data_IF_104720935852
#
_entry.id   IF_104720935852
#
_cell.length_a   1.000
_cell.length_b   1.000
_cell.length_c   1.000
_cell.angle_alpha   90.00
_cell.angle_beta   90.00
_cell.angle_gamma   90.00
#
_symmetry.space_group_name_H-M   'P 1'
#
loop_
_entity.id
_entity.type
_entity.pdbx_description
1 polymer ?
#
# COMPACT_ATOMS: atom_id res chain seq x y z
N UNK A 1 -6.71 30.35 3.10
CA UNK A 1 -5.87 28.74 2.71
C UNK A 1 -6.25 27.56 2.31
N UNK A 2 -5.32 27.10 1.59
CA UNK A 2 -5.69 26.26 0.59
C UNK A 2 -5.63 24.78 1.88
N UNK A 3 -6.89 23.98 1.97
CA UNK A 3 -7.00 22.80 2.58
C UNK A 3 -5.94 21.80 2.53
N UNK A 4 -4.69 21.41 3.23
CA UNK A 4 -4.05 20.08 2.92
C UNK A 4 -4.73 18.92 2.73
N UNK A 5 -4.20 18.28 1.78
CA UNK A 5 -4.71 16.48 1.48
C UNK A 5 -4.25 16.25 2.95
N UNK A 6 -4.98 15.15 3.29
CA UNK A 6 -4.48 14.25 4.54
C UNK A 6 -3.15 13.06 4.15
N UNK A 7 -3.24 12.94 3.07
CA UNK A 7 -2.20 12.36 2.37
C UNK A 7 -0.56 13.11 3.20
N UNK A 8 -0.39 14.07 2.47
CA UNK A 8 0.80 15.12 2.28
C UNK A 8 1.08 14.98 3.99
N UNK A 9 0.02 15.43 4.76
CA UNK A 9 0.10 15.99 6.39
C UNK A 9 0.79 14.15 6.79
N UNK A 10 0.29 13.16 6.47
CA UNK A 10 0.98 12.11 7.04
C UNK A 10 2.25 12.04 6.14
N UNK A 11 2.71 12.26 5.55
CA UNK A 11 4.12 11.64 4.96
C UNK A 11 4.99 13.14 5.20
N UNK A 12 4.61 13.86 5.95
CA UNK A 12 5.59 15.14 6.82
C UNK A 12 6.29 14.67 7.95
N UNK A 13 5.58 13.47 8.14
CA UNK A 13 5.91 13.14 9.53
C UNK A 13 7.02 12.36 9.61
N UNK A 14 7.77 11.92 10.73
CA UNK A 14 8.90 10.42 10.58
C UNK A 14 8.39 9.65 10.71
N UNK A 15 8.85 8.65 9.64
CA UNK A 15 7.72 8.02 8.97
C UNK A 15 8.28 6.41 9.91
N UNK A 16 9.01 6.86 11.01
CA UNK A 16 9.40 5.22 11.81
C UNK A 16 8.35 5.38 12.88
N UNK A 17 7.40 6.06 13.25
CA UNK A 17 6.11 6.93 14.32
C UNK A 17 5.25 6.51 13.42
N UNK A 18 3.93 6.33 15.04
CA UNK A 18 2.56 6.12 14.41
C UNK A 18 1.97 7.64 15.21
N UNK A 19 1.39 8.32 13.96
CA UNK A 19 0.65 9.55 14.45
C UNK A 19 -1.02 9.56 14.33
N UNK A 20 -1.31 9.94 15.58
CA UNK A 20 -2.83 10.45 15.41
C UNK A 20 -3.46 11.57 15.08
N UNK A 21 -4.38 11.69 14.07
CA UNK A 21 -4.97 12.79 14.06
C UNK A 21 -6.69 12.94 13.90
N UNK A 22 -7.13 14.16 14.33
CA UNK A 22 -8.40 14.41 14.12
C UNK A 22 -9.14 15.30 13.05
N UNK A 23 -10.37 15.06 12.63
CA UNK A 23 -10.74 16.10 11.64
C UNK A 23 -11.86 16.23 12.06
N UNK A 24 -12.47 17.39 11.71
CA UNK A 24 -13.94 18.10 11.90
C UNK A 24 -14.42 18.47 10.46
N UNK A 25 -15.71 18.50 10.01
CA UNK A 25 -16.06 18.59 8.54
C UNK A 25 -15.62 19.78 8.57
N UNK A 26 -15.02 20.78 7.19
CA UNK A 26 -14.94 22.14 7.39
C UNK A 26 -13.23 22.34 8.04
N UNK A 27 -12.68 21.67 8.44
CA UNK A 27 -11.60 22.23 8.89
C UNK A 27 -10.19 21.40 8.73
N UNK A 28 -8.92 21.40 8.73
CA UNK A 28 -7.52 21.46 8.70
C UNK A 28 -7.63 20.29 9.57
N UNK A 29 -6.79 19.00 9.71
CA UNK A 29 -6.38 18.53 10.11
C UNK A 29 -5.40 18.37 11.33
N UNK A 30 -6.19 17.99 12.72
CA UNK A 30 -5.59 18.10 13.49
C UNK A 30 -4.89 17.42 14.69
N UNK A 31 -3.05 17.37 14.39
CA UNK A 31 -2.49 16.25 15.11
C UNK A 31 -2.98 15.95 16.55
N UNK A 32 -2.58 15.02 16.67
CA UNK A 32 -3.44 14.45 18.75
C UNK A 32 -2.40 13.48 19.31
N UNK A 33 -1.26 13.64 18.42
CA UNK A 33 -0.25 12.85 19.48
C UNK A 33 0.69 13.57 19.96
N UNK A 34 0.75 12.89 21.27
CA UNK A 34 2.24 12.96 21.76
C UNK A 34 3.42 13.69 21.81
N UNK A 35 4.20 14.97 22.08
CA UNK A 35 5.37 15.20 21.82
C UNK A 35 6.44 14.25 21.63
N UNK A 36 6.38 13.15 22.31
CA UNK A 36 7.18 12.12 22.65
C UNK A 36 6.62 10.66 22.21
N UNK A 37 6.44 10.51 20.52
CA UNK A 37 6.06 9.19 20.23
C UNK A 37 7.11 8.24 20.57
N UNK A 38 6.66 6.97 21.16
CA UNK A 38 7.50 6.30 20.98
C UNK A 38 7.34 4.99 19.76
N UNK A 39 7.91 4.48 19.57
CA UNK A 39 8.66 3.61 18.10
C UNK A 39 6.93 2.44 18.63
N UNK A 40 6.20 1.97 17.94
CA UNK A 40 4.94 1.19 17.69
C UNK A 40 4.33 1.50 18.08
N UNK A 41 3.36 2.62 18.75
CA UNK A 41 1.98 2.87 19.93
C UNK A 41 1.92 4.13 19.44
N UNK A 42 0.51 4.78 18.85
CA UNK A 42 -0.15 6.42 18.64
C UNK A 42 0.12 6.14 20.08
N UNK A 43 0.82 7.38 20.61
CA UNK A 43 0.80 8.07 22.27
C UNK A 43 -0.11 8.92 22.00
N UNK A 44 -1.50 8.84 21.97
CA UNK A 44 -2.42 9.84 22.23
C UNK A 44 -2.19 11.11 22.91
N UNK A 45 -2.49 12.36 22.59
CA UNK A 45 -1.87 13.15 23.41
C UNK A 45 -4.01 13.55 24.13
N UNK A 46 -4.23 12.37 25.18
CA UNK A 46 -5.60 12.37 25.37
C UNK A 46 -6.36 13.59 25.92
N UNK A 47 -5.51 14.69 26.58
CA UNK A 47 -6.01 16.15 27.10
C UNK A 47 -6.49 16.87 25.64
N UNK A 48 -5.76 16.97 24.36
CA UNK A 48 -5.91 17.57 23.34
C UNK A 48 -7.47 16.53 22.93
N UNK A 49 -7.22 15.48 22.65
CA UNK A 49 -8.28 14.50 21.83
C UNK A 49 -8.94 14.89 22.93
N UNK A 50 -9.50 14.34 24.00
CA UNK A 50 -10.56 15.22 24.97
C UNK A 50 -11.33 16.36 24.52
N UNK A 51 -9.97 17.02 24.92
CA UNK A 51 -10.67 19.04 24.43
C UNK A 51 -11.24 18.99 22.46
N UNK A 52 -10.51 18.49 21.91
CA UNK A 52 -11.06 18.64 20.45
C UNK A 52 -12.60 18.15 20.34
N UNK A 53 -12.72 16.68 21.34
CA UNK A 53 -13.91 15.53 21.40
C UNK A 53 -14.88 16.66 22.28
N UNK A 54 -14.58 17.50 23.21
CA UNK A 54 -16.00 17.98 24.22
C UNK A 54 -16.03 19.49 23.70
N UNK A 55 -15.64 20.05 22.61
CA UNK A 55 -15.97 21.38 22.14
C UNK A 55 -17.49 21.25 22.25
N UNK A 56 -17.71 22.45 22.63
CA UNK A 56 -19.60 22.36 22.85
C UNK A 56 -20.11 22.29 21.40
N UNK A 57 -19.63 23.57 20.77
CA UNK A 57 -20.08 23.94 19.22
C UNK A 57 -19.72 22.64 18.40
N UNK A 58 -19.50 21.78 18.69
CA UNK A 58 -19.35 20.33 17.71
C UNK A 58 -20.06 19.44 18.12
N UNK A 59 -21.65 19.89 17.14
CA UNK A 59 -22.51 18.61 17.27
C UNK A 59 -22.00 17.64 16.13
N UNK A 60 -21.48 17.73 15.45
CA UNK A 60 -20.52 17.29 14.45
C UNK A 60 -19.89 15.47 14.10
N UNK A 61 -19.97 14.53 14.10
CA UNK A 61 -19.25 13.40 13.24
C UNK A 61 -17.79 13.99 12.58
N UNK A 62 -16.50 13.24 13.77
CA UNK A 62 -15.28 13.72 13.18
C UNK A 62 -14.76 12.27 12.39
N UNK A 63 -13.86 12.79 11.57
CA UNK A 63 -12.61 11.75 10.77
C UNK A 63 -11.33 11.34 11.45
N UNK A 64 -11.26 10.17 12.06
CA UNK A 64 -9.75 9.46 12.72
C UNK A 64 -9.34 9.64 11.47
N UNK A 65 -7.88 10.01 11.93
CA UNK A 65 -6.45 9.03 10.70
C UNK A 65 -5.34 8.89 11.33
N UNK A 66 -5.04 7.82 11.43
CA UNK A 66 -3.38 7.57 11.97
C UNK A 66 -2.54 6.78 10.85
N UNK A 67 -1.34 6.82 11.11
CA UNK A 67 -0.56 5.59 10.29
C UNK A 67 0.08 4.35 11.16
N UNK A 68 0.13 3.13 10.36
CA UNK A 68 1.36 2.15 10.40
C UNK A 68 2.49 2.03 9.76
N UNK A 69 3.73 2.58 10.22
CA UNK A 69 4.94 2.17 9.15
C UNK A 69 5.02 0.82 9.19
N UNK A 70 5.15 0.48 8.38
CA UNK A 70 5.55 -0.75 7.62
C UNK A 70 7.38 -1.70 8.15
N UNK A 71 6.84 -2.12 9.22
CA UNK A 71 7.73 -2.39 9.60
C UNK A 71 8.70 -3.97 8.99
N UNK A 72 10.27 -4.15 8.98
CA UNK A 72 10.87 -4.54 7.87
C UNK A 72 11.04 -6.34 8.11
N UNK A 73 10.27 -6.09 9.74
CA UNK A 73 10.80 -7.60 10.35
C UNK A 73 9.44 -8.22 9.78
N UNK A 74 9.88 -10.28 9.80
CA UNK A 74 9.17 -11.24 9.63
C UNK A 74 7.75 -11.31 10.26
N UNK A 75 6.81 -11.32 9.69
CA UNK A 75 5.80 -11.57 10.42
C UNK A 75 5.51 -11.63 11.90
N UNK A 76 5.80 -10.59 12.56
CA UNK A 76 5.32 -10.82 14.30
C UNK A 76 3.53 -10.46 13.69
N UNK A 77 2.42 -10.70 15.40
CA UNK A 77 1.27 -10.57 15.24
C UNK A 77 1.36 -8.34 15.23
N UNK A 78 2.74 -7.80 15.45
CA UNK A 78 2.45 -6.38 15.06
C UNK A 78 2.51 -5.85 13.59
N UNK A 79 2.64 -7.06 12.88
CA UNK A 79 2.63 -6.53 11.34
C UNK A 79 1.57 -6.39 10.67
N UNK A 80 0.67 -5.55 11.03
CA UNK A 80 -0.58 -5.67 10.81
C UNK A 80 -0.58 -5.08 9.53
N UNK A 81 -0.51 -4.73 8.90
CA UNK A 81 -0.10 -3.42 7.60
C UNK A 81 -1.14 -2.27 8.22
N UNK A 82 -1.91 -1.51 7.20
CA UNK A 82 -3.01 -1.09 7.36
C UNK A 82 -4.44 -1.48 8.20
N UNK A 83 -4.37 -3.03 8.23
CA UNK A 83 -5.37 -3.38 9.20
C UNK A 83 -5.63 -2.96 10.67
N UNK A 84 -6.71 -2.46 11.30
CA UNK A 84 -6.98 -2.27 12.32
C UNK A 84 -6.05 -2.81 13.81
N UNK A 85 -5.83 -2.74 15.03
CA UNK A 85 -5.40 -3.37 15.96
C UNK A 85 -6.78 -3.52 16.63
N UNK A 86 -6.62 -4.49 17.90
CA UNK A 86 -7.92 -4.07 18.53
C UNK A 86 -8.41 -2.88 19.14
N UNK A 87 -7.63 -2.54 19.57
CA UNK A 87 -7.40 -0.77 20.54
C UNK A 87 -8.20 -0.08 19.20
N UNK A 88 -7.70 0.23 17.74
CA UNK A 88 -8.59 1.00 16.88
C UNK A 88 -9.86 0.56 16.83
N UNK A 89 -10.10 -1.01 16.74
CA UNK A 89 -11.69 -1.12 16.67
C UNK A 89 -12.10 -0.53 18.13
N UNK A 90 -11.73 -0.85 19.13
CA UNK A 90 -12.81 -0.82 20.09
C UNK A 90 -12.65 0.75 20.23
N UNK A 91 -11.93 1.69 20.04
CA UNK A 91 -11.88 3.40 20.05
C UNK A 91 -12.78 3.66 19.06
N UNK A 92 -12.80 3.00 17.62
CA UNK A 92 -13.52 3.38 16.73
C UNK A 92 -15.28 3.26 17.43
N UNK A 93 -15.45 2.10 17.36
CA UNK A 93 -16.73 1.16 17.95
C UNK A 93 -17.69 2.32 18.83
N UNK A 94 -16.50 2.67 20.08
CA UNK A 94 -16.95 2.94 21.44
C UNK A 94 -17.31 4.78 21.19
N UNK A 95 -16.39 5.21 20.43
CA UNK A 95 -16.67 6.59 20.06
C UNK A 95 -17.88 6.86 19.05
N UNK A 96 -19.42 7.37 19.15
CA UNK A 96 -20.15 7.41 18.71
C UNK A 96 -19.92 8.57 17.53
N UNK A 97 -19.47 9.37 18.02
CA UNK A 97 -19.33 10.42 16.71
C UNK A 97 -18.19 10.49 15.71
N UNK A 98 -17.11 9.44 15.62
CA UNK A 98 -16.54 9.14 14.77
C UNK A 98 -17.20 8.19 14.05
N UNK A 99 -16.81 9.09 12.78
CA UNK A 99 -18.01 8.39 11.45
C UNK A 99 -17.35 7.70 10.72
N UNK A 100 -15.50 7.80 10.78
CA UNK A 100 -15.11 7.19 9.97
C UNK A 100 -13.15 7.17 10.35
N UNK A 101 -12.25 6.26 10.25
CA UNK A 101 -11.33 5.94 10.09
C UNK A 101 -10.29 5.47 9.14
N UNK A 102 -9.27 6.20 9.68
CA UNK A 102 -8.33 5.98 8.07
C UNK A 102 -7.54 5.27 8.64
N UNK A 103 -6.21 4.55 8.13
CA UNK A 103 -4.90 3.64 8.20
C UNK A 103 -4.52 3.65 7.48
N UNK A 104 -3.30 4.72 6.92
CA UNK A 104 -2.19 4.96 6.16
C UNK A 104 -1.30 4.11 6.42
N UNK A 105 -0.99 3.01 5.38
CA UNK A 105 0.30 2.14 5.43
C UNK A 105 1.54 3.14 5.27
N UNK A 106 2.74 3.44 5.28
CA UNK A 106 3.56 3.94 4.87
C UNK A 106 4.95 3.17 5.45
N UNK A 107 5.57 3.27 3.75
CA UNK A 107 6.97 2.95 4.05
C UNK A 107 7.94 3.66 5.57
N UNK A 108 8.39 2.64 6.19
CA UNK A 108 9.32 3.24 7.58
C UNK A 108 10.55 3.93 7.05
N UNK A 109 11.35 3.87 5.82
CA UNK A 109 12.48 4.77 5.47
C UNK A 109 11.68 6.16 4.57
N UNK A 110 10.86 5.63 4.09
CA UNK A 110 10.78 6.91 2.55
C UNK A 110 9.67 7.69 3.26
N UNK A 111 8.77 6.92 3.89
CA UNK A 111 7.75 7.47 4.46
C UNK A 111 6.67 7.80 3.62
N UNK A 112 6.50 7.68 2.59
CA UNK A 112 5.53 7.16 1.49
C UNK A 112 4.46 6.66 1.93
N UNK A 113 2.89 6.53 1.51
CA UNK A 113 2.24 6.03 2.06
C UNK A 113 1.64 5.04 1.02
N UNK A 114 1.64 3.75 1.16
CA UNK A 114 1.62 2.99 -0.07
C UNK A 114 0.45 2.33 -0.06
N UNK A 115 -0.76 2.60 0.92
CA UNK A 115 -1.90 2.32 1.06
C UNK A 115 -2.67 3.05 2.12
N UNK A 116 -3.88 2.85 1.87
CA UNK A 116 -4.79 3.51 2.86
C UNK A 116 -5.86 1.87 3.36
N UNK A 117 -6.52 1.84 5.07
CA UNK A 117 -7.61 1.08 4.93
C UNK A 117 -8.71 2.24 5.62
N UNK A 118 -9.99 1.86 5.20
CA UNK A 118 -10.73 3.01 5.19
C UNK A 118 -12.23 2.08 6.48
N UNK A 119 -12.39 2.35 7.32
CA UNK A 119 -13.71 2.02 8.10
C UNK A 119 -14.61 3.04 8.28
N UNK A 120 -15.83 2.49 8.36
CA UNK A 120 -17.16 3.54 8.19
C UNK A 120 -18.18 3.22 8.74
N UNK A 121 -18.93 3.88 9.54
CA UNK A 121 -19.74 3.37 10.81
C UNK A 121 -21.04 4.09 9.63
N UNK A 122 -22.36 3.14 9.35
CA UNK A 122 -23.53 3.73 8.89
C UNK A 122 -24.01 4.75 9.59
N UNK A 123 -24.94 5.53 9.32
CA UNK A 123 -25.20 6.57 9.48
C UNK A 123 -26.55 6.80 10.36
N UNK A 124 -26.65 5.36 11.17
CA UNK A 124 -27.72 5.42 12.21
C UNK A 124 -27.01 4.67 12.82
N UNK A 125 -25.77 4.12 13.04
CA UNK A 125 -24.77 3.78 14.12
C UNK A 125 -24.99 4.37 15.67
N UNK A 126 -25.33 3.14 16.15
CA UNK A 126 -25.78 3.69 17.42
C UNK A 126 -27.24 4.34 18.14
N UNK A 127 -27.83 4.29 17.26
CA UNK A 127 -29.04 4.29 17.45
C UNK A 127 -30.37 3.10 17.57
N UNK A 128 -29.65 1.98 17.70
CA UNK A 128 -29.76 0.60 18.22
C UNK A 128 -29.22 0.86 19.43
N UNK A 129 -30.12 -0.15 20.27
CA UNK A 129 -28.74 -0.52 21.69
C UNK A 129 -28.13 -1.35 21.11
N UNK A 130 -27.12 -1.10 20.52
CA UNK A 130 -25.50 -2.04 20.06
C UNK A 130 -25.77 -2.71 21.63
N UNK A 131 -25.50 -3.96 21.34
CA UNK A 131 -25.81 -5.31 22.65
C UNK A 131 -24.77 -4.95 23.14
N UNK A 132 -24.61 -4.69 24.78
CA UNK A 132 -23.55 -4.23 25.14
C UNK A 132 -22.30 -4.95 24.61
N UNK A 133 -21.54 -4.54 24.66
CA UNK A 133 -20.20 -4.68 24.09
C UNK A 133 -19.08 -5.67 25.48
N UNK A 134 -19.59 -5.98 26.48
CA UNK A 134 -18.76 -6.06 27.64
C UNK A 134 -18.04 -7.68 27.22
N UNK A 135 -17.69 -8.43 26.04
CA UNK A 135 -16.65 -9.42 26.24
C UNK A 135 -16.16 -9.34 24.68
N UNK A 136 -15.54 -8.30 24.17
CA UNK A 136 -14.59 -8.06 22.77
C UNK A 136 -13.00 -7.99 22.92
N UNK A 137 -12.66 -7.16 23.42
CA UNK A 137 -11.21 -6.86 23.08
C UNK A 137 -10.67 -8.63 22.65
N UNK A 138 -10.76 -9.49 23.75
CA UNK A 138 -10.08 -10.78 23.53
C UNK A 138 -10.57 -11.31 22.54
N UNK A 139 -11.89 -11.50 22.00
CA UNK A 139 -12.46 -11.79 20.87
C UNK A 139 -11.88 -11.27 19.72
N UNK A 140 -11.86 -10.14 19.24
CA UNK A 140 -11.15 -10.19 18.18
C UNK A 140 -9.51 -10.57 18.32
N UNK A 141 -8.71 -10.12 19.32
CA UNK A 141 -7.50 -10.52 19.12
C UNK A 141 -7.35 -12.41 18.79
N UNK A 142 -8.17 -12.42 19.60
CA UNK A 142 -8.48 -13.85 19.61
C UNK A 142 -8.74 -14.28 17.69
N UNK A 143 -9.39 -13.87 17.37
CA UNK A 143 -10.29 -14.01 15.83
C UNK A 143 -9.03 -13.43 15.21
N UNK A 144 -8.15 -12.40 15.40
CA UNK A 144 -7.09 -11.91 14.74
C UNK A 144 -5.99 -12.94 14.84
N UNK A 145 -5.40 -13.90 15.88
CA UNK A 145 -5.03 -14.94 16.16
C UNK A 145 -5.53 -16.14 15.70
N UNK A 146 -6.44 -16.29 15.52
CA UNK A 146 -6.82 -17.52 14.91
C UNK A 146 -7.03 -17.82 13.93
N UNK A 147 -7.71 -16.37 12.92
CA UNK A 147 -7.38 -16.65 12.08
C UNK A 147 -6.13 -16.03 10.90
N UNK A 148 -6.10 -17.02 10.11
CA UNK A 148 -4.89 -16.26 8.53
C UNK A 148 -4.66 -15.22 7.90
N UNK A 149 -5.55 -14.45 8.00
CA UNK A 149 -5.70 -13.04 7.33
C UNK A 149 -6.25 -12.60 8.30
N UNK A 150 -5.72 -10.92 8.98
CA UNK A 150 -6.05 -9.69 9.30
C UNK A 150 -7.66 -8.94 8.00
N UNK A 151 -7.60 -9.02 6.91
CA UNK A 151 -8.56 -9.32 5.98
C UNK A 151 -9.58 -9.80 6.01
N UNK A 152 -9.72 -11.02 6.89
CA UNK A 152 -11.32 -11.96 7.47
C UNK A 152 -11.50 -11.43 8.40
N UNK A 153 -10.71 -11.21 9.32
CA UNK A 153 -10.91 -10.87 10.52
C UNK A 153 -11.65 -9.20 10.79
N UNK A 154 -11.33 -8.57 9.99
CA UNK A 154 -12.03 -6.73 9.37
C UNK A 154 -13.29 -7.87 8.89
N UNK A 155 -13.17 -8.21 8.23
CA UNK A 155 -14.89 -8.09 7.22
C UNK A 155 -15.80 -9.04 8.61
N UNK A 156 -15.24 -9.76 8.96
CA UNK A 156 -16.50 -10.35 10.17
C UNK A 156 -16.87 -9.45 11.50
N UNK A 157 -15.68 -8.63 11.80
CA UNK A 157 -16.03 -7.84 12.32
C UNK A 157 -17.14 -6.01 11.69
N UNK A 158 -16.89 -6.09 10.43
CA UNK A 158 -17.42 -5.37 9.84
C UNK A 158 -19.05 -5.49 9.62
N UNK A 159 -19.28 -6.82 9.24
CA UNK A 159 -20.32 -7.61 9.07
C UNK A 159 -21.04 -8.17 10.05
N UNK A 160 -20.48 -7.70 11.28
CA UNK A 160 -21.50 -7.71 12.97
C UNK A 160 -21.53 -6.72 13.39
N UNK A 161 -20.62 -5.67 12.76
CA UNK A 161 -21.29 -4.13 13.23
C UNK A 161 -22.05 -3.55 12.25
N UNK A 162 -22.38 -3.88 11.07
CA UNK A 162 -23.29 -3.27 9.87
C UNK A 162 -21.86 -2.54 9.60
N UNK A 163 -20.23 -2.27 9.79
CA UNK A 163 -19.59 -1.28 9.20
C UNK A 163 -19.26 -1.49 8.35
N UNK A 164 -18.77 -0.46 7.14
CA UNK A 164 -18.67 -0.71 5.69
C UNK A 164 -16.45 -0.55 5.56
N UNK A 165 -16.16 -1.69 4.89
CA UNK A 165 -15.04 -0.99 5.10
C UNK A 165 -14.06 -1.04 3.50
N UNK A 166 -12.63 -0.78 3.57
CA UNK A 166 -12.03 -0.62 2.22
C UNK A 166 -10.54 -0.60 1.93
N UNK A 167 -9.95 -1.13 1.45
CA UNK A 167 -8.35 -0.95 0.78
C UNK A 167 -8.60 -0.76 -0.27
N UNK A 168 -7.58 0.75 -0.23
CA UNK A 168 -7.45 1.80 -1.22
C UNK A 168 -5.72 1.57 -1.54
N UNK A 169 -5.57 0.82 -2.50
CA UNK A 169 -3.83 1.02 -2.77
C UNK A 169 -3.32 1.73 -3.05
N UNK A 170 -2.39 2.66 -2.75
CA UNK A 170 -1.53 4.05 -3.87
C UNK A 170 -1.19 3.11 -4.86
N UNK A 171 -0.82 4.21 -6.09
CA UNK A 171 -0.51 3.95 -7.67
C UNK A 171 0.91 3.15 -6.98
N UNK A 172 0.99 2.48 -8.04
CA UNK A 172 2.08 1.36 -7.90
C UNK A 172 1.97 0.17 -6.83
N UNK A 173 1.14 0.26 -5.83
CA UNK A 173 0.60 -0.52 -5.02
C UNK A 173 -0.53 -1.97 -4.85
N UNK A 174 -0.19 -2.82 -4.68
CA UNK A 174 -1.13 -3.91 -4.55
C UNK A 174 -1.36 -4.41 -3.10
N UNK A 175 -2.52 -4.43 -2.95
CA UNK A 175 -2.94 -5.70 -1.37
C UNK A 175 -2.35 -7.22 -1.70
N UNK A 176 -1.92 -7.90 -0.50
CA UNK A 176 -1.35 -9.33 -0.59
C UNK A 176 -2.56 -9.83 0.18
N UNK A 177 -2.58 -10.80 0.44
CA UNK A 177 -3.48 -11.50 1.39
C UNK A 177 -3.51 -11.47 2.40
N UNK A 178 -2.56 -10.86 2.75
CA UNK A 178 -2.58 -10.78 4.53
C UNK A 178 -2.88 -9.43 4.90
N UNK A 179 -3.38 -8.23 3.68
CA UNK A 179 -4.14 -7.18 3.87
C UNK A 179 -3.07 -6.00 3.85
N UNK A 180 -1.65 -6.50 3.83
CA UNK A 180 -0.60 -5.20 3.74
C UNK A 180 -0.05 -4.98 2.18
N UNK A 181 -0.39 -3.79 1.82
CA UNK A 181 0.14 -3.58 0.68
C UNK A 181 1.50 -3.70 0.03
N UNK A 182 1.81 -3.67 -0.70
CA UNK A 182 3.14 -4.30 -0.97
C UNK A 182 3.35 -3.59 -2.70
N UNK A 183 4.52 -3.25 -2.88
CA UNK A 183 4.84 -2.88 -4.46
C UNK A 183 3.98 -3.93 -5.42
N UNK A 184 3.72 -3.22 -6.72
CA UNK A 184 3.25 -4.48 -7.14
C UNK A 184 4.90 -4.59 -8.45
N UNK A 185 4.71 -5.49 -8.56
CA UNK A 185 6.11 -6.18 -9.15
C UNK A 185 5.69 -5.84 -10.40
N UNK A 186 6.81 -4.59 -10.50
CA UNK A 186 7.03 -3.63 -11.97
C UNK A 186 6.81 -5.08 -13.64
N UNK A 187 5.83 -5.19 -14.25
CA UNK A 187 6.09 -6.14 -14.93
C UNK A 187 6.50 -5.41 -16.23
N UNK A 188 7.20 -4.49 -16.64
CA UNK A 188 8.09 -3.61 -16.95
C UNK A 188 9.70 -4.28 -17.10
N UNK A 189 10.01 -4.49 -15.42
CA UNK A 189 11.24 -5.75 -15.29
C UNK A 189 11.50 -6.68 -15.83
N UNK A 190 10.34 -7.19 -16.03
CA UNK A 190 10.13 -8.76 -17.34
C UNK A 190 10.07 -8.46 -18.27
N UNK A 191 9.54 -7.77 -18.99
CA UNK A 191 9.57 -7.08 -20.58
C UNK A 191 10.64 -6.57 -20.75
N UNK A 192 11.39 -5.40 -19.76
CA UNK A 192 12.60 -4.65 -20.38
C UNK A 192 13.80 -5.81 -20.21
N UNK A 193 13.38 -7.12 -19.29
CA UNK A 193 14.53 -8.19 -19.39
C UNK A 193 14.60 -9.05 -20.72
N UNK A 194 13.20 -9.16 -21.24
CA UNK A 194 13.04 -10.01 -22.41
C UNK A 194 13.90 -9.22 -23.67
N UNK A 195 13.25 -7.69 -23.70
CA UNK A 195 13.55 -6.86 -24.64
C UNK A 195 14.95 -6.61 -24.99
N UNK A 196 15.95 -6.78 -23.64
CA UNK A 196 17.24 -6.60 -23.57
C UNK A 196 18.13 -8.12 -24.13
N UNK A 197 17.24 -9.62 -23.93
CA UNK A 197 17.97 -10.42 -23.82
C UNK A 197 17.49 -11.08 -25.44
N UNK A 198 16.23 -10.37 -26.22
CA UNK A 198 16.05 -10.33 -27.75
C UNK A 198 16.49 -9.93 -28.59
N UNK A 199 17.16 -8.78 -27.80
CA UNK A 199 18.08 -7.72 -28.45
C UNK A 199 19.44 -7.80 -28.42
N UNK A 200 20.07 -8.43 -27.56
CA UNK A 200 21.41 -9.00 -27.43
C UNK A 200 21.57 -10.46 -28.43
N UNK A 201 20.66 -11.72 -28.46
CA UNK A 201 20.28 -12.36 -29.14
C UNK A 201 20.65 -12.11 -30.16
N UNK A 202 19.56 -11.14 -31.00
CA UNK A 202 19.51 -10.53 -32.14
C UNK A 202 20.38 -10.24 -32.84
N UNK A 203 21.80 -9.22 -32.24
CA UNK A 203 22.98 -8.66 -31.87
C UNK A 203 24.01 -10.48 -32.67
N UNK A 204 23.86 -11.02 -31.35
CA UNK A 204 24.89 -12.34 -31.34
C UNK A 204 24.58 -12.93 -32.70
N UNK A 205 23.43 -13.13 -33.21
CA UNK A 205 22.95 -14.15 -34.43
C UNK A 205 23.18 -13.49 -35.68
N UNK A 206 23.59 -12.02 -35.66
CA UNK A 206 23.81 -11.33 -36.61
C UNK A 206 25.02 -11.57 -37.29
N UNK A 207 26.03 -11.03 -36.27
CA UNK A 207 27.12 -11.64 -35.78
C UNK A 207 27.85 -13.13 -36.87
N UNK A 208 26.90 -14.10 -36.18
CA UNK A 208 27.33 -15.07 -36.50
C UNK A 208 26.43 -15.24 -38.07
N UNK A 209 25.40 -14.63 -38.51
CA UNK A 209 25.10 -14.76 -40.26
C UNK A 209 25.90 -13.87 -40.83
N UNK A 210 26.56 -12.67 -40.46
CA UNK A 210 27.30 -11.73 -41.33
C UNK A 210 28.99 -12.34 -40.98
N UNK A 211 29.25 -13.35 -40.45
CA UNK A 211 30.78 -14.00 -39.97
C UNK A 211 30.73 -15.29 -40.93
N UNK A 212 31.20 -14.77 -41.96
CA UNK A 212 31.46 -16.37 -43.05
C UNK A 212 32.39 -17.37 -42.69
N UNK A 213 33.15 -16.95 -41.55
CA UNK A 213 34.38 -17.66 -40.92
C UNK A 213 33.70 -18.25 -39.56
N UNK A 214 32.35 -17.83 -39.17
CA UNK A 214 31.98 -18.35 -37.33
C UNK A 214 30.90 -19.58 -37.92
N UNK A 215 30.36 -19.35 -39.13
CA UNK A 215 29.85 -20.29 -39.45
C UNK A 215 30.31 -21.60 -40.31
N UNK A 216 31.21 -21.38 -40.93
CA UNK A 216 31.92 -22.34 -41.45
C UNK A 216 31.28 -23.15 -42.46
N UNK A 217 29.91 -22.38 -43.70
CA UNK A 217 29.26 -23.51 -44.07
C UNK A 217 28.33 -23.86 -43.62
N UNK A 218 28.32 -24.35 -42.59
CA UNK A 218 27.55 -25.40 -41.59
C UNK A 218 26.07 -25.06 -42.11
N UNK A 219 25.57 -23.99 -42.15
CA UNK A 219 23.83 -24.09 -42.81
C UNK A 219 24.55 -24.04 -44.22
N UNK A 220 24.75 -25.41 -44.67
CA UNK A 220 25.23 -25.81 -45.82
C UNK A 220 24.41 -25.48 -47.22
N UNK A 221 23.21 -24.68 -47.24
CA UNK A 221 22.08 -24.82 -48.37
C UNK A 221 21.78 -23.47 -48.11
N UNK A 222 22.52 -22.27 -47.25
CA UNK A 222 22.10 -20.86 -47.84
C UNK A 222 23.08 -20.17 -48.45
N UNK A 223 23.34 -19.39 -49.15
CA UNK A 223 23.80 -18.84 -50.01
C UNK A 223 24.40 -17.28 -49.32
N UNK A 224 25.93 -16.92 -49.61
CA UNK A 224 25.92 -15.88 -48.78
C UNK A 224 25.63 -14.59 -49.12
N UNK A 225 23.97 -14.22 -50.00
CA UNK A 225 23.84 -12.91 -50.41
C UNK A 225 22.07 -13.09 -49.01
N UNK A 226 21.64 -14.67 -49.53
CA UNK A 226 21.01 -14.94 -48.05
C UNK A 226 20.95 -14.73 -46.58
N UNK A 227 22.63 -15.49 -46.25
CA UNK A 227 22.72 -15.56 -44.85
C UNK A 227 22.98 -13.89 -44.38
N UNK A 228 23.69 -13.33 -45.27
CA UNK A 228 24.21 -11.61 -45.26
C UNK A 228 22.98 -11.18 -44.97
N UNK A 229 21.63 -11.05 -45.75
CA UNK A 229 20.38 -10.33 -45.82
C UNK A 229 19.73 -10.80 -44.10
N UNK A 230 20.11 -11.87 -43.58
CA UNK A 230 19.33 -12.38 -42.58
C UNK A 230 20.07 -11.79 -41.14
N UNK A 231 21.50 -11.93 -41.66
CA UNK A 231 22.15 -11.24 -40.29
C UNK A 231 21.70 -9.85 -40.43
N UNK A 232 21.78 -9.22 -41.72
CA UNK A 232 21.51 -7.38 -41.27
C UNK A 232 19.90 -7.31 -40.78
N UNK A 233 18.84 -8.31 -41.27
CA UNK A 233 17.72 -8.52 -40.15
C UNK A 233 17.57 -8.47 -38.85
N UNK A 234 18.45 -9.62 -38.12
CA UNK A 234 18.41 -9.89 -36.88
C UNK A 234 19.22 -8.25 -36.21
N UNK A 235 20.48 -7.91 -37.07
CA UNK A 235 20.55 -6.36 -36.49
C UNK A 235 19.76 -5.51 -36.50
N UNK A 236 19.48 -5.15 -37.21
CA UNK A 236 18.18 -4.43 -37.17
C UNK A 236 17.14 -4.34 -36.31
N UNK A 237 16.70 -5.71 -35.81
CA UNK A 237 15.57 -6.35 -34.88
C UNK A 237 16.35 -6.27 -33.74
N UNK A 238 17.76 -6.24 -33.02
CA UNK A 238 18.31 -6.03 -32.09
C UNK A 238 18.39 -4.86 -31.60
N UNK A 239 18.82 -3.71 -32.77
CA UNK A 239 18.97 -2.40 -32.44
C UNK A 239 17.58 -2.01 -31.80
N UNK A 240 16.86 -2.38 -32.45
CA UNK A 240 15.43 -1.62 -32.26
C UNK A 240 15.09 -2.17 -30.82
N UNK A 241 14.87 -3.30 -30.55
CA UNK A 241 14.80 -3.41 -29.53
C UNK A 241 15.58 -2.61 -27.74
N UNK A 242 17.43 -2.61 -28.33
CA UNK A 242 18.10 -1.94 -27.52
C UNK A 242 17.44 -0.51 -27.66
N UNK A 243 17.27 0.05 -28.82
CA UNK A 243 16.88 1.63 -28.38
C UNK A 243 15.28 1.98 -27.79
N UNK A 244 15.02 0.68 -28.00
CA UNK A 244 13.48 0.50 -27.25
C UNK A 244 13.57 1.29 -25.71
N UNK A 245 14.16 0.11 -25.23
CA UNK A 245 14.71 -0.21 -23.58
C UNK A 245 15.41 1.20 -23.20
N UNK A 246 16.25 1.69 -24.27
CA UNK A 246 16.80 3.37 -23.42
C UNK A 246 16.24 4.44 -23.34
N UNK A 247 14.99 4.30 -24.16
CA UNK A 247 13.71 5.28 -24.22
C UNK A 247 13.42 5.28 -23.14
N UNK A 248 12.62 4.48 -23.08
CA UNK A 248 12.08 3.86 -21.68
C UNK A 248 12.50 4.17 -20.66
N UNK A 249 13.72 4.61 -20.66
CA UNK A 249 14.07 4.98 -19.03
C UNK A 249 14.53 6.45 -18.98
#
# INVERSE_FOLDING_TARGET
MKKRNPKSIVEEKDPRFEYGYMRYPGEELQDVTLSNPKEHEVNWDLKKYVEIKNRKDYRHQFLAYHNHPKRGLPFTLWNVGASPSSGDMIGFIDEPKQKSMYIFQRDSKTGEVEGIYVLRKPRDFGKEKVPRLMTYPQMFDNHVRRTISPKRATRLLAEQYGLRYRFIPAKGYKMNWRGIFVKKKSSQNIEDKISVFIGLGSILLSLIFLSNNITGNAIGTIDNRSSNMAGIIFLLVGLIFIFSHIKQK
#
